data_IF_421803573711
#
_entry.id   IF_421803573711
#
_cell.length_a   1.000
_cell.length_b   1.000
_cell.length_c   1.000
_cell.angle_alpha   90.00
_cell.angle_beta   90.00
_cell.angle_gamma   90.00
#
_symmetry.space_group_name_H-M   'P 1'
#
loop_
_entity.id
_entity.type
_entity.pdbx_description
1 polymer ?
#
# COMPACT_ATOMS: atom_id res chain seq x y z
N UNK A 1 -38.02 8.86 24.69
CA UNK A 1 -37.41 7.61 25.10
C UNK A 1 -36.99 7.58 26.46
N UNK A 2 -37.75 6.79 27.37
CA UNK A 2 -37.39 6.44 28.59
C UNK A 2 -36.40 6.29 29.04
N UNK A 3 -35.47 6.93 30.11
CA UNK A 3 -34.06 6.04 30.67
C UNK A 3 -34.65 4.58 30.82
N UNK A 4 -33.91 3.86 31.27
CA UNK A 4 -33.64 2.54 31.23
C UNK A 4 -33.80 2.44 32.84
N UNK A 5 -34.60 1.32 33.49
CA UNK A 5 -35.05 1.34 35.21
C UNK A 5 -33.50 1.36 35.88
N UNK A 6 -33.05 1.33 37.54
CA UNK A 6 -32.06 0.87 37.88
C UNK A 6 -32.10 -0.77 37.62
N UNK A 7 -33.13 -1.29 38.07
CA UNK A 7 -33.24 -2.80 37.61
C UNK A 7 -32.40 -3.22 36.35
N UNK A 8 -33.00 -2.94 35.22
CA UNK A 8 -32.38 -2.78 33.55
C UNK A 8 -31.12 -2.83 33.66
N UNK A 9 -30.52 -1.41 34.38
CA UNK A 9 -29.11 -1.21 34.28
C UNK A 9 -28.29 -2.30 35.13
N UNK A 10 -29.10 -3.26 36.04
CA UNK A 10 -28.35 -3.83 37.14
C UNK A 10 -27.92 -5.36 36.11
N UNK A 11 -29.47 -5.12 35.68
CA UNK A 11 -29.27 -7.18 34.76
C UNK A 11 -28.14 -6.53 33.65
N UNK A 12 -27.83 -5.98 33.00
CA UNK A 12 -27.22 -5.68 31.92
C UNK A 12 -25.90 -5.60 32.27
N UNK A 13 -25.08 -5.02 33.23
CA UNK A 13 -24.22 -5.23 34.00
C UNK A 13 -23.97 -6.26 34.37
N UNK A 14 -24.52 -7.26 34.81
CA UNK A 14 -24.54 -8.84 35.06
C UNK A 14 -24.28 -9.59 34.24
N UNK A 15 -24.97 -9.56 33.27
CA UNK A 15 -24.94 -10.53 31.79
C UNK A 15 -23.74 -9.89 31.32
N UNK A 16 -23.26 -8.19 31.29
CA UNK A 16 -22.00 -7.76 30.79
C UNK A 16 -20.95 -8.65 31.35
N UNK A 17 -21.13 -8.90 32.91
CA UNK A 17 -20.00 -9.51 33.94
C UNK A 17 -19.86 -10.86 33.59
N UNK A 18 -20.49 -11.95 33.22
CA UNK A 18 -21.34 -13.14 32.49
C UNK A 18 -19.98 -13.27 31.38
N UNK A 19 -20.59 -12.56 30.20
CA UNK A 19 -19.92 -12.36 28.97
C UNK A 19 -18.42 -11.88 29.27
N UNK A 20 -17.63 -11.44 29.70
CA UNK A 20 -16.67 -10.88 29.92
C UNK A 20 -16.10 -12.44 30.72
N UNK A 21 -16.27 -12.57 32.10
CA UNK A 21 -15.93 -13.65 32.44
C UNK A 21 -15.90 -15.42 31.78
N UNK A 22 -16.67 -15.22 31.26
CA UNK A 22 -16.76 -15.96 30.21
C UNK A 22 -15.77 -16.28 28.85
N UNK A 23 -15.47 -15.15 28.48
CA UNK A 23 -15.08 -14.75 27.39
C UNK A 23 -13.74 -14.45 27.06
N UNK A 24 -13.51 -13.43 28.38
CA UNK A 24 -11.79 -13.00 28.38
C UNK A 24 -10.58 -14.48 28.59
N UNK A 25 -11.12 -15.69 28.65
CA UNK A 25 -10.03 -16.36 29.00
C UNK A 25 -9.92 -16.98 27.75
N UNK A 26 -10.57 -17.37 27.20
CA UNK A 26 -10.61 -17.81 26.02
C UNK A 26 -9.44 -17.06 25.35
N UNK A 27 -10.45 -15.63 25.05
CA UNK A 27 -9.24 -14.55 24.01
C UNK A 27 -7.74 -14.44 24.42
N UNK A 28 -7.61 -14.77 26.02
CA UNK A 28 -6.35 -14.80 26.63
C UNK A 28 -5.36 -15.95 26.11
N UNK A 29 -5.88 -17.14 25.88
CA UNK A 29 -5.44 -18.34 25.83
C UNK A 29 -5.24 -18.49 24.11
N UNK A 30 -5.95 -17.51 23.26
CA UNK A 30 -6.25 -17.36 22.08
C UNK A 30 -4.77 -16.15 21.74
N UNK A 31 -4.97 -15.31 22.09
CA UNK A 31 -3.56 -14.69 22.15
C UNK A 31 -2.44 -14.45 22.69
N UNK A 32 -2.31 -15.57 23.75
CA UNK A 32 -0.89 -16.36 24.09
C UNK A 32 -0.79 -17.71 22.98
N UNK A 33 -1.63 -18.08 22.35
CA UNK A 33 -0.78 -19.14 21.18
C UNK A 33 -0.73 -18.30 20.29
N UNK A 34 -1.47 -16.98 20.05
CA UNK A 34 -0.73 -16.51 18.65
C UNK A 34 0.74 -16.01 18.74
N UNK A 35 0.77 -15.49 20.09
CA UNK A 35 2.20 -14.65 20.70
C UNK A 35 2.98 -16.00 20.70
N UNK A 36 2.80 -17.11 20.57
CA UNK A 36 4.04 -18.21 20.63
C UNK A 36 4.18 -18.99 19.74
N UNK A 37 3.33 -18.47 18.58
CA UNK A 37 3.20 -18.99 16.91
C UNK A 37 4.19 -17.89 16.58
N UNK A 38 3.91 -16.50 16.76
CA UNK A 38 4.62 -15.65 16.37
C UNK A 38 6.14 -15.41 17.02
N UNK A 39 6.16 -16.22 17.86
CA UNK A 39 7.88 -15.47 18.58
C UNK A 39 8.18 -17.71 17.74
N UNK A 40 7.96 -18.34 17.51
CA UNK A 40 7.93 -19.35 16.68
C UNK A 40 8.64 -19.11 15.09
N UNK A 41 7.84 -18.10 14.55
CA UNK A 41 8.27 -17.91 13.30
C UNK A 41 9.23 -16.44 13.11
N UNK A 42 9.61 -16.01 14.16
CA UNK A 42 10.62 -15.69 14.27
C UNK A 42 12.25 -16.57 14.55
N UNK A 43 12.04 -17.29 15.47
CA UNK A 43 13.21 -17.93 15.47
C UNK A 43 13.26 -18.71 14.31
N UNK A 44 12.75 -19.20 13.57
CA UNK A 44 12.26 -19.88 12.10
C UNK A 44 12.79 -18.80 11.45
N UNK A 45 12.68 -17.72 11.29
CA UNK A 45 13.19 -17.14 10.16
C UNK A 45 14.67 -16.38 10.60
N UNK A 46 15.00 -16.34 11.68
CA UNK A 46 16.20 -16.26 12.40
C UNK A 46 17.05 -17.44 12.22
N UNK A 47 16.66 -18.30 12.24
CA UNK A 47 17.56 -19.93 11.92
C UNK A 47 17.45 -19.71 10.17
N UNK A 48 16.30 -19.47 9.37
CA UNK A 48 16.87 -19.40 7.97
C UNK A 48 17.50 -18.36 7.48
N UNK A 49 17.81 -17.13 7.93
CA UNK A 49 18.68 -16.16 7.82
C UNK A 49 20.27 -16.56 8.41
N UNK A 50 20.25 -17.11 9.51
CA UNK A 50 21.48 -17.60 10.02
C UNK A 50 22.29 -18.81 9.23
N UNK A 51 20.95 -19.88 8.24
CA UNK A 51 21.78 -20.87 6.93
C UNK A 51 21.81 -20.14 5.95
N UNK A 52 21.27 -19.20 5.45
CA UNK A 52 21.46 -18.72 4.60
C UNK A 52 22.83 -17.61 4.38
N UNK A 53 23.05 -16.70 5.53
CA UNK A 53 24.42 -16.69 5.79
C UNK A 53 25.53 -17.36 5.65
N UNK A 54 25.11 -17.96 6.36
CA UNK A 54 26.29 -19.56 6.38
C UNK A 54 26.81 -20.44 4.82
N UNK A 55 25.79 -21.12 4.79
CA UNK A 55 25.24 -21.10 3.01
C UNK A 55 26.49 -19.96 2.10
N UNK A 56 26.08 -18.57 2.24
CA UNK A 56 26.35 -17.57 1.49
C UNK A 56 28.06 -17.49 2.33
N UNK A 57 28.47 -17.95 3.32
CA UNK A 57 29.93 -18.15 3.29
C UNK A 57 30.58 -19.02 2.75
N UNK A 58 30.11 -20.41 2.64
CA UNK A 58 30.44 -21.63 2.24
C UNK A 58 30.22 -21.73 0.61
N UNK A 59 29.97 -20.89 -0.19
CA UNK A 59 29.62 -20.58 -1.48
C UNK A 59 31.06 -20.07 -2.41
N UNK A 60 31.31 -20.61 -2.84
CA UNK A 60 32.72 -20.27 -3.90
C UNK A 60 32.48 -18.96 -4.54
N UNK A 61 33.18 -18.06 -4.30
CA UNK A 61 33.21 -16.43 -4.94
C UNK A 61 32.71 -16.54 -6.47
N UNK A 62 33.18 -17.59 -7.23
CA UNK A 62 32.33 -17.75 -8.20
C UNK A 62 30.65 -17.89 -8.38
N UNK A 63 30.28 -18.86 -7.51
CA UNK A 63 28.63 -19.16 -7.66
C UNK A 63 28.42 -17.99 -6.84
N UNK A 64 28.82 -17.05 -5.89
CA UNK A 64 28.41 -15.91 -5.57
C UNK A 64 28.17 -14.79 -6.51
N UNK A 65 29.09 -14.70 -6.66
CA UNK A 65 29.29 -13.76 -8.51
C UNK A 65 27.94 -13.94 -9.30
N UNK A 66 28.18 -15.34 -9.80
CA UNK A 66 26.92 -15.57 -11.06
C UNK A 66 25.95 -15.84 -10.03
N UNK A 67 25.42 -15.73 -9.04
CA UNK A 67 24.34 -15.74 -8.04
C UNK A 67 23.96 -14.35 -7.89
N UNK A 68 24.41 -13.25 -8.08
CA UNK A 68 24.16 -12.01 -8.20
C UNK A 68 24.33 -11.18 -9.40
N UNK A 69 25.09 -11.85 -10.31
CA UNK A 69 24.82 -11.66 -11.61
C UNK A 69 23.26 -12.00 -12.24
N UNK A 70 23.30 -13.12 -11.69
CA UNK A 70 21.44 -13.79 -12.14
C UNK A 70 20.30 -13.32 -11.69
N UNK A 71 20.63 -12.51 -10.05
CA UNK A 71 19.55 -11.76 -9.27
C UNK A 71 19.62 -10.88 -10.05
N UNK A 72 20.57 -10.11 -10.75
CA UNK A 72 20.79 -8.76 -11.73
C UNK A 72 20.10 -8.69 -12.75
N UNK A 73 20.05 -9.55 -13.36
CA UNK A 73 19.54 -10.25 -14.94
C UNK A 73 18.02 -10.57 -14.59
N UNK A 74 17.80 -11.32 -13.55
CA UNK A 74 16.27 -11.30 -13.17
C UNK A 74 15.29 -9.94 -12.40
N UNK A 75 16.41 -9.20 -11.93
CA UNK A 75 15.98 -7.52 -11.72
C UNK A 75 15.77 -6.58 -13.12
N UNK A 76 16.70 -7.17 -13.89
CA UNK A 76 16.78 -6.51 -15.48
C UNK A 76 16.04 -7.05 -16.26
N UNK A 77 15.39 -8.00 -16.33
CA UNK A 77 14.76 -9.35 -17.01
C UNK A 77 13.26 -8.99 -16.30
N UNK A 78 13.07 -9.06 -15.30
CA UNK A 78 11.56 -8.77 -14.86
C UNK A 78 11.53 -7.03 -14.54
N UNK A 79 12.60 -5.97 -15.10
CA UNK A 79 12.80 -4.71 -15.54
C UNK A 79 12.41 -4.35 -16.51
N UNK A 80 12.63 -5.53 -17.46
CA UNK A 80 12.35 -5.67 -19.04
C UNK A 80 11.00 -6.35 -19.08
N UNK A 81 10.55 -6.97 -18.27
CA UNK A 81 9.24 -7.35 -18.77
C UNK A 81 8.11 -6.09 -18.27
N UNK A 82 8.20 -5.65 -16.85
CA UNK A 82 7.83 -4.49 -16.62
C UNK A 82 7.31 -3.43 -17.56
N UNK A 83 9.13 -3.09 -18.25
CA UNK A 83 9.47 -2.16 -18.96
C UNK A 83 9.12 -2.68 -20.62
N UNK A 84 8.05 -3.43 -20.92
CA UNK A 84 6.90 -3.68 -21.77
C UNK A 84 6.52 -2.64 -21.68
N UNK A 85 6.39 -1.49 -22.86
CA UNK A 85 5.95 -0.03 -22.66
C UNK A 85 4.09 -0.60 -22.58
N UNK A 86 3.42 -0.59 -21.12
CA UNK A 86 2.01 -0.33 -21.07
C UNK A 86 1.74 0.39 -21.89
N UNK A 87 0.98 0.04 -23.47
CA UNK A 87 0.30 1.10 -24.36
C UNK A 87 -1.37 1.47 -23.73
N UNK A 88 -1.25 2.25 -23.01
CA UNK A 88 -2.56 2.94 -22.62
C UNK A 88 -3.22 3.03 -23.94
N UNK A 89 -4.53 2.18 -24.59
CA UNK A 89 -5.14 2.13 -26.12
C UNK A 89 -6.21 3.35 -24.96
N UNK A 90 -6.73 3.97 -26.39
CA UNK A 90 -7.63 4.90 -26.52
C UNK A 90 -8.91 4.67 -25.94
N UNK A 91 -9.23 3.69 -25.37
CA UNK A 91 -10.29 3.03 -24.40
C UNK A 91 -9.92 2.84 -23.06
N UNK A 92 -8.77 2.65 -22.41
CA UNK A 92 -8.29 2.61 -21.53
C UNK A 92 -7.64 4.02 -20.92
N UNK A 93 -7.71 5.18 -21.76
CA UNK A 93 -7.37 6.66 -21.60
C UNK A 93 -8.74 7.00 -21.39
N UNK A 94 -9.85 6.65 -22.35
CA UNK A 94 -10.83 6.74 -21.98
C UNK A 94 -11.90 6.69 -20.66
N UNK A 95 -11.96 5.11 -19.98
CA UNK A 95 -12.40 4.92 -19.17
C UNK A 95 -11.40 5.77 -17.71
N UNK A 96 -10.46 5.93 -18.53
CA UNK A 96 -9.25 6.59 -16.97
C UNK A 96 -10.10 8.26 -16.47
N UNK A 97 -11.01 8.69 -16.89
CA UNK A 97 -11.66 9.85 -16.71
C UNK A 97 -12.83 9.79 -16.08
N UNK A 98 -13.43 8.50 -15.80
CA UNK A 98 -14.52 8.01 -14.77
C UNK A 98 -13.99 7.48 -14.08
N UNK A 99 -13.02 6.04 -13.86
CA UNK A 99 -12.93 5.27 -13.34
C UNK A 99 -11.60 5.83 -12.85
N UNK A 100 -11.09 5.62 -11.31
CA UNK A 100 -9.74 5.70 -10.64
C UNK A 100 -8.52 4.78 -10.52
N UNK A 101 -9.42 3.13 -10.69
CA UNK A 101 -8.26 2.36 -11.21
C UNK A 101 -7.68 2.62 -12.46
N UNK A 102 -8.86 2.48 -13.74
CA UNK A 102 -8.16 3.18 -15.06
C UNK A 102 -7.22 3.97 -14.89
N UNK A 103 -7.68 4.84 -14.24
CA UNK A 103 -6.28 6.11 -14.15
C UNK A 103 -5.16 5.69 -13.66
N UNK A 104 -5.34 5.49 -12.49
CA UNK A 104 -4.23 4.76 -12.25
C UNK A 104 -3.16 3.97 -12.86
N UNK A 105 -3.57 2.52 -13.69
CA UNK A 105 -3.15 1.89 -14.80
C UNK A 105 -2.33 3.21 -15.96
N UNK A 106 -2.97 4.25 -16.09
CA UNK A 106 -3.24 5.45 -16.96
C UNK A 106 -1.61 5.81 -16.75
N UNK A 107 -1.70 6.47 -15.46
CA UNK A 107 -0.31 6.92 -14.55
C UNK A 107 1.17 6.48 -14.66
N UNK A 108 0.68 4.77 -13.98
CA UNK A 108 1.87 4.31 -14.46
C UNK A 108 2.35 4.05 -15.44
N UNK A 109 1.84 3.44 -16.59
CA UNK A 109 2.03 4.11 -18.12
C UNK A 109 3.04 5.10 -18.06
N UNK A 110 2.60 6.10 -17.94
CA UNK A 110 3.06 7.55 -17.91
C UNK A 110 4.24 7.50 -17.46
N UNK A 111 4.32 7.52 -16.09
CA UNK A 111 5.37 7.50 -15.15
C UNK A 111 6.64 6.69 -15.43
N UNK A 112 6.36 5.60 -16.20
CA UNK A 112 7.18 4.33 -16.66
C UNK A 112 7.53 4.86 -18.10
N UNK A 113 7.63 5.82 -18.59
CA UNK A 113 7.97 6.01 -19.93
C UNK A 113 9.16 7.34 -19.35
N UNK A 114 10.13 6.46 -20.43
CA UNK A 114 11.72 6.97 -20.27
C UNK A 114 11.71 8.55 -20.38
N UNK A 115 10.46 9.03 -21.12
CA UNK A 115 10.73 10.53 -21.13
C UNK A 115 9.57 10.89 -20.12
N UNK A 116 9.21 10.20 -18.94
CA UNK A 116 7.82 11.36 -17.52
C UNK A 116 9.14 12.05 -17.07
N UNK A 117 8.45 12.94 -17.00
CA UNK A 117 8.33 14.34 -15.75
C UNK A 117 8.68 14.30 -14.49
N UNK A 118 8.95 15.17 -13.85
CA UNK A 118 9.29 14.73 -12.33
C UNK A 118 7.70 14.55 -12.14
N UNK A 119 7.20 15.29 -12.22
CA UNK A 119 5.37 15.65 -12.06
C UNK A 119 4.79 14.10 -12.36
N UNK A 120 5.20 13.12 -13.21
CA UNK A 120 4.04 12.27 -13.94
C UNK A 120 4.07 11.34 -12.86
N UNK A 121 5.50 10.99 -12.52
CA UNK A 121 6.61 10.13 -11.48
C UNK A 121 6.09 10.24 -9.47
N UNK A 122 5.47 11.73 -9.28
CA UNK A 122 5.12 12.09 -8.25
C UNK A 122 3.85 12.25 -8.07
N UNK A 123 2.80 12.46 -8.96
CA UNK A 123 1.10 11.96 -9.11
C UNK A 123 1.11 10.09 -9.02
N UNK A 124 2.21 9.22 -9.67
CA UNK A 124 1.41 8.32 -9.42
C UNK A 124 2.23 7.82 -7.80
N UNK A 125 2.93 7.93 -7.38
CA UNK A 125 3.37 7.63 -6.19
C UNK A 125 2.15 8.74 -4.71
N UNK A 126 1.49 9.63 -5.10
CA UNK A 126 0.52 9.88 -4.61
C UNK A 126 -0.22 8.82 -4.79
N UNK A 127 -1.14 8.84 -5.87
CA UNK A 127 -1.78 7.48 -6.06
C UNK A 127 -1.26 6.38 -5.60
N UNK A 128 -0.61 5.13 -5.45
CA UNK A 128 -0.28 4.30 -5.20
C UNK A 128 -0.24 4.54 -3.49
N UNK A 129 -0.05 5.69 -2.73
CA UNK A 129 -0.32 5.76 -1.47
C UNK A 129 -1.66 5.86 -1.25
N UNK A 130 -2.18 6.84 -1.64
CA UNK A 130 -3.64 6.83 -1.68
C UNK A 130 -4.52 5.12 -1.94
N UNK A 131 -3.75 4.58 -2.74
CA UNK A 131 -4.58 3.23 -3.10
C UNK A 131 -4.26 2.38 -2.08
N UNK A 132 -3.00 2.37 -1.15
CA UNK A 132 -2.66 1.62 0.18
C UNK A 132 -3.68 2.29 1.42
N UNK A 133 -3.82 3.16 1.21
CA UNK A 133 -4.81 3.38 1.86
C UNK A 133 -6.23 3.37 2.40
N UNK A 134 -6.94 2.84 1.15
CA UNK A 134 -7.88 2.80 0.62
C UNK A 134 -8.95 4.10 0.12
N UNK A 135 -8.03 5.10 0.05
CA UNK A 135 -8.51 6.70 -0.54
C UNK A 135 -8.20 7.01 -1.75
N UNK A 136 -8.13 5.71 -2.56
CA UNK A 136 -7.96 6.17 -4.15
C UNK A 136 -9.32 7.43 -4.66
N UNK A 137 -10.42 7.01 -4.53
CA UNK A 137 -11.62 8.10 -4.52
C UNK A 137 -11.46 9.02 -4.41
N UNK A 138 -11.26 9.70 -3.21
CA UNK A 138 -11.06 10.69 -2.18
C UNK A 138 -10.06 11.62 -2.75
N UNK A 139 -8.54 10.81 -3.26
CA UNK A 139 -7.74 11.65 -4.67
C UNK A 139 -8.13 11.86 -5.61
N UNK A 140 -8.82 11.20 -6.19
CA UNK A 140 -9.31 11.10 -7.58
C UNK A 140 -10.07 12.78 -7.49
N UNK A 141 -11.49 12.62 -6.51
CA UNK A 141 -12.41 13.64 -6.27
C UNK A 141 -11.12 14.94 -6.10
N UNK A 142 -10.48 14.66 -5.25
CA UNK A 142 -9.82 16.33 -5.09
C UNK A 142 -9.21 16.43 -6.52
N UNK A 143 -8.22 15.78 -7.16
CA UNK A 143 -7.83 15.98 -8.78
C UNK A 143 -9.11 16.57 -9.64
N UNK A 144 -9.88 15.80 -9.66
CA UNK A 144 -11.33 16.92 -10.19
C UNK A 144 -11.76 18.16 -9.66
N UNK A 145 -11.74 18.38 -8.80
CA UNK A 145 -12.05 19.64 -8.15
C UNK A 145 -10.80 20.55 -8.06
N UNK A 146 -9.93 19.92 -8.25
CA UNK A 146 -8.33 20.91 -8.31
C UNK A 146 -8.68 21.67 -10.39
N UNK A 147 -9.14 20.37 -11.36
CA UNK A 147 -9.31 21.05 -12.29
C UNK A 147 -10.69 21.72 -12.84
N UNK A 148 -11.98 22.00 -11.85
CA UNK A 148 -13.04 22.25 -12.16
C UNK A 148 -12.35 24.07 -11.37
N UNK A 149 -11.75 24.29 -10.59
CA UNK A 149 -11.39 25.49 -10.02
C UNK A 149 -10.72 26.66 -11.00
N UNK A 150 -11.06 27.90 -11.28
CA UNK A 150 -10.77 28.54 -11.63
C UNK A 150 -9.73 28.64 -11.20
N UNK A 151 -8.25 28.95 -12.35
CA UNK A 151 -6.99 29.11 -12.20
C UNK A 151 -6.98 30.65 -11.49
N UNK A 152 -6.08 30.69 -10.62
CA UNK A 152 -6.16 32.33 -9.84
C UNK A 152 -5.17 33.64 -10.91
N UNK A 153 -6.00 34.23 -11.17
CA UNK A 153 -5.31 35.04 -12.34
C UNK A 153 -4.14 35.31 -11.73
N UNK A 154 -2.84 34.80 -12.81
CA UNK A 154 -1.82 35.60 -12.90
C UNK A 154 -1.84 37.09 -12.93
N UNK A 155 -1.61 37.50 -12.01
CA UNK A 155 -2.07 40.01 -11.64
C UNK A 155 -1.29 40.04 -13.21
N UNK A 156 -1.59 40.70 -13.94
CA UNK A 156 -0.45 41.23 -14.99
C UNK A 156 -0.08 42.14 -14.14
N UNK A 157 1.41 42.45 -14.34
CA UNK A 157 2.14 43.70 -13.43
C UNK A 157 2.15 44.91 -14.48
N UNK A 158 1.18 45.91 -13.55
CA UNK A 158 0.98 47.13 -14.12
C UNK A 158 2.80 48.12 -14.12
N UNK A 159 2.27 47.73 -15.34
CA UNK A 159 3.44 48.58 -15.90
C UNK A 159 3.54 49.93 -15.80
N UNK A 160 3.86 50.15 -14.47
CA UNK A 160 4.36 51.67 -14.61
C UNK A 160 5.00 52.48 -15.38
N UNK A 161 4.57 53.67 -15.97
CA UNK A 161 5.28 54.70 -16.96
C UNK A 161 6.16 55.84 -15.72
#
# INVERSE_FOLDING_TARGET
MKPPSDHDLASLEAEAKRLVNDALPRVLEELRGARREADALRDALEKEKAAREEAARQAPPILARARAAALAEDAEAAGALLAAPFRVSAKAAAAARGDPLAALAVQVAKALSPDAGPVERARLIAMAFAASQGDLEAFWAARKQRKAAPKPNRATPLRKK
#
